data_IF_586822523936
#
_entry.id   IF_586822523936
#
_cell.length_a   1.000
_cell.length_b   1.000
_cell.length_c   1.000
_cell.angle_alpha   90.00
_cell.angle_beta   90.00
_cell.angle_gamma   90.00
#
_symmetry.space_group_name_H-M   'P 1'
#
loop_
_entity.id
_entity.type
_entity.pdbx_description
1 polymer ?
#
# COMPACT_ATOMS: atom_id res chain seq x y z
N UNK A 1 5.85 3.48 9.63
CA UNK A 1 5.25 3.59 8.40
C UNK A 1 4.66 5.31 8.18
N UNK A 2 4.19 6.13 9.18
CA UNK A 2 3.59 7.33 9.14
C UNK A 2 5.14 8.80 8.73
N UNK A 3 6.06 8.20 8.98
CA UNK A 3 7.33 8.48 8.78
C UNK A 3 7.79 8.59 7.32
N UNK A 4 7.91 7.21 6.76
CA UNK A 4 8.00 6.90 5.48
C UNK A 4 7.05 7.79 4.39
N UNK A 5 6.32 7.93 4.61
CA UNK A 5 5.50 8.61 3.82
C UNK A 5 5.91 9.64 3.43
N UNK A 6 5.94 10.61 4.23
CA UNK A 6 7.17 11.63 3.89
C UNK A 6 8.23 11.85 3.32
N UNK A 7 9.16 11.02 3.71
CA UNK A 7 10.41 10.98 2.49
C UNK A 7 10.38 10.23 1.17
N UNK A 8 9.38 9.45 1.13
CA UNK A 8 8.87 8.64 0.13
C UNK A 8 7.85 9.53 -0.67
N UNK A 9 6.72 10.56 0.05
CA UNK A 9 6.52 11.35 -0.78
C UNK A 9 4.83 10.50 -1.82
N UNK A 10 5.03 9.39 -1.08
CA UNK A 10 3.95 8.69 -1.91
C UNK A 10 2.99 7.87 -0.83
N UNK A 11 1.65 7.74 -0.76
CA UNK A 11 0.82 6.85 -0.02
C UNK A 11 1.24 5.49 0.39
N UNK A 12 1.22 5.02 1.06
CA UNK A 12 1.39 3.49 1.62
C UNK A 12 0.13 2.93 2.38
N UNK A 13 -0.29 2.06 1.07
CA UNK A 13 -1.58 1.29 1.58
C UNK A 13 -1.16 -0.43 2.01
N UNK A 14 -1.67 -0.67 3.21
CA UNK A 14 -0.98 -1.69 4.21
C UNK A 14 -2.61 -2.84 3.82
N UNK A 15 -2.23 -3.59 3.20
CA UNK A 15 -3.04 -4.99 2.86
C UNK A 15 -2.61 -6.27 4.27
N UNK A 16 -4.00 -6.56 4.41
CA UNK A 16 -4.06 -8.27 5.26
C UNK A 16 -5.08 -8.87 4.57
N UNK A 17 -5.01 -10.32 4.84
CA UNK A 17 -5.73 -11.53 4.52
C UNK A 17 -6.60 -11.95 5.56
N UNK A 18 -8.38 -11.33 5.53
CA UNK A 18 -8.98 -11.46 6.48
C UNK A 18 -10.24 -12.33 5.57
N UNK A 19 -10.57 -13.81 6.17
CA UNK A 19 -10.96 -14.56 6.02
C UNK A 19 -11.07 -15.32 4.47
N UNK A 20 -9.53 -15.37 3.99
CA UNK A 20 -8.53 -15.62 2.66
C UNK A 20 -8.80 -14.71 2.02
N UNK A 21 -9.48 -13.11 2.07
CA UNK A 21 -9.47 -11.93 1.10
C UNK A 21 -8.55 -11.24 1.38
N UNK A 22 -7.88 -10.54 0.44
CA UNK A 22 -6.96 -9.84 0.44
C UNK A 22 -7.75 -8.26 0.82
N UNK A 23 -7.47 -7.71 1.94
CA UNK A 23 -8.16 -6.65 2.67
C UNK A 23 -7.17 -5.02 2.52
N UNK A 24 -7.54 -3.97 2.45
CA UNK A 24 -6.95 -2.58 3.16
C UNK A 24 -7.52 -2.59 4.24
N UNK A 25 -5.97 -2.30 5.31
CA UNK A 25 -6.61 -1.99 7.18
C UNK A 25 -5.85 -1.16 7.27
N UNK A 26 -5.16 -0.27 6.60
CA UNK A 26 -4.86 1.23 6.44
C UNK A 26 -4.18 1.97 5.70
N UNK A 27 -4.40 3.16 5.54
CA UNK A 27 -3.57 3.75 4.05
C UNK A 27 -2.96 5.35 4.91
N UNK A 28 -1.71 5.04 4.75
CA UNK A 28 -1.00 6.24 5.29
C UNK A 28 -0.83 7.50 4.15
N UNK A 29 -0.81 8.66 4.50
CA UNK A 29 -0.60 9.54 3.29
C UNK A 29 -2.36 9.93 2.48
N UNK A 30 -2.98 9.45 3.05
CA UNK A 30 -4.39 9.59 2.04
C UNK A 30 -4.65 10.80 1.17
N UNK A 31 -4.13 11.81 2.10
CA UNK A 31 -4.24 13.52 1.25
C UNK A 31 -3.73 13.48 0.28
N UNK A 32 -2.23 12.65 -0.21
CA UNK A 32 -1.76 12.70 -1.39
C UNK A 32 -2.12 12.06 -2.46
N UNK A 33 -3.55 10.91 -2.41
CA UNK A 33 -4.30 10.41 -3.03
C UNK A 33 -5.29 11.27 -3.76
N UNK A 34 -5.21 12.24 -3.99
CA UNK A 34 -6.34 13.85 -4.33
C UNK A 34 -5.90 14.39 -5.71
N UNK A 35 -4.29 13.81 -5.61
CA UNK A 35 -3.69 14.15 -7.43
C UNK A 35 -3.97 12.87 -8.30
N UNK A 36 -4.52 13.64 -9.58
CA UNK A 36 -4.64 12.60 -10.67
C UNK A 36 -3.54 11.59 -11.17
N UNK A 37 -3.20 10.33 -10.87
CA UNK A 37 -2.52 9.67 -10.85
C UNK A 37 -1.59 8.88 -10.06
N UNK A 38 -2.16 9.04 -8.75
CA UNK A 38 -0.79 9.06 -7.68
C UNK A 38 -1.60 7.32 -7.14
N UNK A 39 -0.61 6.63 -7.53
CA UNK A 39 -0.77 4.57 -7.21
C UNK A 39 -0.08 4.94 -5.85
N UNK A 40 -0.25 4.12 -4.86
CA UNK A 40 0.28 3.93 -3.76
C UNK A 40 1.27 2.67 -3.51
N UNK A 41 2.04 2.84 -2.76
CA UNK A 41 2.70 1.52 -2.46
C UNK A 41 2.18 0.44 -1.84
N UNK A 42 1.73 -0.61 -2.38
CA UNK A 42 1.07 -1.36 -1.49
C UNK A 42 1.76 -2.75 -0.49
N UNK A 43 1.26 -2.85 0.59
CA UNK A 43 2.48 -3.76 1.27
C UNK A 43 1.50 -4.65 1.74
N UNK A 44 1.79 -6.41 1.90
CA UNK A 44 1.20 -7.61 2.75
C UNK A 44 2.04 -7.39 3.99
N UNK A 45 0.98 -7.02 5.22
CA UNK A 45 1.03 -7.86 6.52
C UNK A 45 1.07 -8.89 6.68
N UNK A 46 1.91 -9.65 7.00
CA UNK A 46 1.99 -10.96 7.46
C UNK A 46 2.13 -11.62 8.76
N UNK A 47 1.94 -10.94 9.62
CA UNK A 47 2.47 -10.65 10.76
C UNK A 47 3.26 -10.04 11.67
N UNK A 48 4.81 -10.50 11.50
CA UNK A 48 5.82 -9.71 11.77
C UNK A 48 6.55 -9.57 10.63
N UNK A 49 6.27 -9.85 9.06
CA UNK A 49 6.93 -9.48 8.16
C UNK A 49 6.09 -8.56 7.09
N UNK A 50 6.73 -7.66 6.24
CA UNK A 50 5.46 -7.21 5.42
C UNK A 50 6.16 -7.40 4.18
N UNK A 51 5.26 -7.59 3.33
CA UNK A 51 5.97 -7.84 1.33
C UNK A 51 5.19 -7.08 0.87
N UNK A 52 6.07 -6.79 -0.13
CA UNK A 52 5.82 -5.51 -1.59
C UNK A 52 5.20 -6.09 -2.31
N UNK A 53 3.60 -5.31 -2.43
CA UNK A 53 2.81 -5.93 -3.41
C UNK A 53 2.83 -5.29 -4.65
N UNK A 54 3.48 -5.61 -5.64
CA UNK A 54 3.47 -5.06 -7.34
C UNK A 54 1.97 -4.92 -7.95
N UNK A 55 1.52 -3.92 -8.41
CA UNK A 55 0.17 -4.20 -9.42
C UNK A 55 0.71 -5.79 -10.26
N UNK A 56 -0.57 -6.21 -10.80
CA UNK A 56 -0.03 -7.05 -11.78
C UNK A 56 -0.83 -6.67 -13.13
N UNK A 57 0.15 -5.62 -13.80
CA UNK A 57 0.14 -5.38 -14.74
C UNK A 57 0.47 -6.18 -16.01
N UNK A 58 0.20 -6.84 -17.40
CA UNK A 58 0.53 -6.91 -18.49
C UNK A 58 2.24 -7.09 -18.00
N UNK A 59 2.58 -8.35 -17.95
CA UNK A 59 4.59 -8.84 -18.08
C UNK A 59 4.61 -8.07 -19.43
N UNK A 60 4.66 -7.65 -20.13
CA UNK A 60 5.68 -7.28 -21.48
C UNK A 60 6.72 -7.61 -21.60
#
# INVERSE_FOLDING_TARGET
MAMAVHIVGRPITVFHIQGGVLAPIVTYGEQLLTGAGVVSISLLWSGAHYDLLLPSGPMR
#
